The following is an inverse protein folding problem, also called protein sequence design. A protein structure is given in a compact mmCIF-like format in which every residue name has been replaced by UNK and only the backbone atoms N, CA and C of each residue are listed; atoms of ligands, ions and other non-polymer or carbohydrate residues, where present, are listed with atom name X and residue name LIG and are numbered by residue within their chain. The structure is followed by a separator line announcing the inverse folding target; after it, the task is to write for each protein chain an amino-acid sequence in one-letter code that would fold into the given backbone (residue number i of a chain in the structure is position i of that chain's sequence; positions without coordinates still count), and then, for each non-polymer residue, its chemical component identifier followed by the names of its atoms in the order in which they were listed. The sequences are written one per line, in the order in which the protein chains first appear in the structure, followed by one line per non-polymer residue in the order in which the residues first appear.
data_IF_055882348030
#
_entry.id   IF_055882348030
#
_cell.length_a   1.000
_cell.length_b   1.000
_cell.length_c   1.000
_cell.angle_alpha   90.00
_cell.angle_beta   90.00
_cell.angle_gamma   90.00
#
_symmetry.space_group_name_H-M   'P 1'
#
loop_
_entity.id
_entity.type
_entity.pdbx_description
1 polymer ?
#
# COMPACT_ATOMS: atom_id res chain seq x y z
N UNK A 1 -20.26 -11.23 30.39
CA UNK A 1 -19.37 -10.89 29.76
C UNK A 1 -19.61 -11.31 28.20
N UNK A 2 -20.58 -10.19 27.31
CA UNK A 2 -20.97 -10.06 25.89
C UNK A 2 -19.62 -10.14 25.12
N UNK A 3 -19.14 -11.64 24.72
CA UNK A 3 -18.28 -11.65 23.82
C UNK A 3 -18.92 -11.11 22.49
N UNK A 4 -19.25 -9.87 22.21
CA UNK A 4 -19.24 -9.43 21.21
C UNK A 4 -18.09 -9.35 19.71
N UNK A 5 -17.79 -10.56 19.50
CA UNK A 5 -16.89 -10.69 18.17
C UNK A 5 -17.63 -9.81 17.12
N UNK A 6 -17.12 -8.30 17.01
CA UNK A 6 -17.31 -7.80 15.94
C UNK A 6 -16.44 -8.58 15.15
N UNK A 7 -16.84 -8.69 14.13
CA UNK A 7 -16.58 -8.81 12.76
C UNK A 7 -15.04 -8.49 13.05
N UNK A 8 -14.08 -9.01 13.23
CA UNK A 8 -12.35 -9.19 12.63
C UNK A 8 -12.06 -9.36 11.42
N UNK A 9 -11.54 -8.22 10.55
CA UNK A 9 -10.70 -8.76 9.56
C UNK A 9 -8.96 -8.41 9.50
N UNK A 10 -8.23 -8.72 8.55
CA UNK A 10 -6.87 -8.55 8.56
C UNK A 10 -6.62 -7.69 6.62
N UNK A 11 -5.77 -6.82 6.56
CA UNK A 11 -5.46 -6.70 5.32
C UNK A 11 -3.69 -7.16 5.28
N UNK A 12 -3.68 -7.67 4.79
CA UNK A 12 -2.20 -8.39 3.84
C UNK A 12 -1.83 -8.04 2.83
N UNK A 13 -0.20 -7.81 2.57
CA UNK A 13 -0.07 -7.46 0.70
C UNK A 13 1.37 -7.55 1.11
N UNK A 14 1.59 -7.69 -0.13
CA UNK A 14 3.39 -7.58 -0.78
C UNK A 14 3.75 -6.37 -1.54
N UNK A 15 5.02 -6.19 -1.70
CA UNK A 15 5.64 -5.01 -2.05
C UNK A 15 6.68 -5.80 -3.26
N UNK A 16 6.42 -5.29 -4.62
CA UNK A 16 7.24 -6.09 -5.55
C UNK A 16 8.06 -4.71 -6.18
N UNK A 17 8.87 -4.91 -6.72
CA UNK A 17 9.46 -4.13 -7.83
C UNK A 17 9.70 -4.30 -8.77
N UNK A 18 9.69 -3.50 -10.35
CA UNK A 18 9.86 -3.56 -11.41
C UNK A 18 10.76 -2.53 -11.97
N UNK A 19 12.40 -2.96 -11.50
CA UNK A 19 13.36 -1.88 -11.75
C UNK A 19 14.88 -2.18 -11.92
N UNK A 20 14.61 -3.56 -12.54
CA UNK A 20 15.97 -4.44 -13.14
C UNK A 20 16.75 -4.49 -11.73
N UNK A 21 16.31 -4.38 -10.59
CA UNK A 21 17.60 -4.12 -8.99
C UNK A 21 18.42 -3.13 -8.94
N UNK A 22 17.78 -1.94 -9.35
CA UNK A 22 18.27 -0.85 -9.50
C UNK A 22 18.70 -0.48 -8.30
N UNK A 23 20.34 0.11 -7.82
CA UNK A 23 21.24 0.27 -6.85
C UNK A 23 20.81 1.34 -5.93
N UNK A 24 19.54 2.23 -6.58
CA UNK A 24 19.23 3.05 -6.03
C UNK A 24 17.28 2.91 -5.47
N UNK A 25 17.34 1.20 -5.43
CA UNK A 25 16.26 1.02 -4.92
C UNK A 25 16.12 1.97 -3.32
N UNK A 26 15.13 2.46 -2.88
CA UNK A 26 14.80 2.45 -1.27
C UNK A 26 14.94 1.47 -0.30
N UNK A 27 15.93 1.58 0.78
CA UNK A 27 15.89 0.60 1.88
C UNK A 27 14.61 0.37 2.56
N UNK A 28 13.27 0.81 2.51
CA UNK A 28 12.26 0.71 3.01
C UNK A 28 11.19 1.92 2.22
N UNK A 29 9.71 1.32 2.48
CA UNK A 29 8.86 2.37 1.83
C UNK A 29 7.52 2.05 3.65
N UNK A 30 6.68 3.15 3.09
CA UNK A 30 5.67 3.53 4.18
C UNK A 30 4.94 3.13 3.33
N UNK A 31 3.83 2.04 3.60
CA UNK A 31 2.58 1.75 3.42
C UNK A 31 1.15 2.35 4.46
N UNK A 32 0.48 3.09 4.06
CA UNK A 32 -0.77 3.85 4.64
C UNK A 32 -2.00 2.90 4.59
N UNK A 33 -2.41 2.11 5.26
CA UNK A 33 -3.87 1.53 5.43
C UNK A 33 -5.10 2.50 5.53
N UNK A 34 -5.78 2.79 4.72
CA UNK A 34 -7.13 3.63 4.90
C UNK A 34 -8.28 2.68 5.00
N UNK A 35 -8.73 3.31 6.48
CA UNK A 35 -10.25 2.72 6.35
C UNK A 35 -11.32 3.92 6.12
N UNK A 36 -12.20 3.75 5.03
CA UNK A 36 -13.22 4.51 4.26
C UNK A 36 -12.63 5.94 3.65
N UNK A 37 -11.30 5.71 3.58
CA UNK A 37 -10.71 7.36 2.67
C UNK A 37 -9.58 7.70 3.80
N UNK A 38 -10.00 7.10 5.17
CA UNK A 38 -8.75 8.17 6.11
C UNK A 38 -7.72 6.92 6.47
N UNK A 39 -6.50 7.59 6.61
CA UNK A 39 -5.57 6.96 6.87
C UNK A 39 -5.34 6.51 8.43
N UNK A 40 -5.86 5.12 8.80
CA UNK A 40 -5.06 4.74 9.90
C UNK A 40 -4.28 4.04 11.14
N UNK A 41 -3.56 3.76 10.26
CA UNK A 41 -2.17 3.02 10.34
C UNK A 41 -1.20 3.22 9.34
N UNK A 42 0.23 2.91 9.49
CA UNK A 42 1.15 3.25 8.31
C UNK A 42 1.84 2.52 9.06
N UNK A 43 2.29 1.19 8.07
CA UNK A 43 3.70 0.33 8.35
C UNK A 43 5.02 0.06 7.60
N UNK A 44 5.86 0.37 8.06
CA UNK A 44 7.30 -0.12 7.49
C UNK A 44 7.78 -1.08 6.74
N UNK A 45 7.80 -0.74 5.39
CA UNK A 45 7.85 -2.45 5.12
C UNK A 45 9.29 -2.67 4.16
N UNK A 46 9.98 -3.50 4.28
CA UNK A 46 11.47 -3.10 4.01
C UNK A 46 12.23 -4.65 3.01
N UNK A 47 13.36 -4.77 2.70
CA UNK A 47 14.09 -6.29 2.18
C UNK A 47 13.93 -6.85 4.08
N UNK A 48 14.53 -6.59 5.25
CA UNK A 48 13.89 -7.04 5.99
C UNK A 48 12.75 -7.89 6.50
N UNK A 49 11.69 -7.03 6.20
CA UNK A 49 10.21 -7.88 6.29
C UNK A 49 10.11 -8.47 5.52
N UNK A 50 10.96 -9.34 4.31
CA UNK A 50 10.35 -9.63 3.59
C UNK A 50 9.89 -8.50 2.04
N UNK A 51 9.71 -7.90 2.12
CA UNK A 51 8.92 -6.76 1.55
C UNK A 51 6.94 -7.61 1.47
N UNK A 52 7.06 -7.58 3.05
CA UNK A 52 5.62 -7.71 2.98
C UNK A 52 5.07 -7.08 3.99
N UNK A 53 3.60 -7.07 4.29
CA UNK A 53 2.65 -6.59 5.64
C UNK A 53 1.92 -6.62 5.55
N UNK A 54 1.52 -6.48 6.91
CA UNK A 54 0.11 -7.01 7.65
C UNK A 54 -0.62 -6.32 8.41
N UNK A 55 -1.15 -5.74 8.39
CA UNK A 55 -2.22 -4.85 9.18
C UNK A 55 -3.74 -6.46 9.93
N UNK A 56 -3.32 -6.17 11.39
CA UNK A 56 -4.29 -7.13 11.67
C UNK A 56 -5.45 -6.62 12.88
N UNK A 57 -6.43 -7.03 13.52
CA UNK A 57 -7.11 -6.87 14.56
C UNK A 57 -8.23 -5.70 13.69
N UNK A 58 -8.54 -5.59 12.81
CA UNK A 58 -9.40 -5.04 12.21
C UNK A 58 -10.81 -4.86 12.53
N UNK A 59 -11.48 -3.93 12.89
CA UNK A 59 -13.15 -3.91 12.81
C UNK A 59 -13.35 -3.96 11.16
N UNK A 60 -14.19 -4.98 11.09
CA UNK A 60 -14.74 -5.21 9.75
C UNK A 60 -16.52 -4.45 9.23
N UNK A 61 -16.80 -3.65 10.46
CA UNK A 61 -18.10 -3.14 10.62
C UNK A 61 -17.73 -2.13 12.18
N UNK A 62 -18.96 -0.90 11.44
CA UNK A 62 -18.89 0.01 12.28
C UNK A 62 -19.78 -0.09 13.17
N UNK A 63 -20.46 0.48 14.18
CA UNK A 63 -21.41 0.57 15.21
C UNK A 63 -22.79 0.65 14.97
N UNK A 64 -23.17 0.65 13.67
CA UNK A 64 -24.40 0.51 12.69
C UNK A 64 -24.37 -0.89 12.02
N UNK A 65 -23.41 -1.76 11.52
CA UNK A 65 -23.18 -2.79 11.42
C UNK A 65 -22.93 -2.66 9.82
N UNK A 66 -22.21 -1.40 9.64
CA UNK A 66 -22.01 -1.28 8.16
C UNK A 66 -20.37 -1.61 7.89
N UNK A 67 -20.13 -2.30 6.59
CA UNK A 67 -18.88 -2.65 6.48
C UNK A 67 -17.71 -1.91 5.92
N UNK A 68 -16.90 -1.55 7.07
CA UNK A 68 -15.65 -0.76 6.45
C UNK A 68 -14.85 -1.14 5.51
N UNK A 69 -14.67 0.14 4.47
CA UNK A 69 -14.13 -0.08 3.45
C UNK A 69 -11.92 -0.60 3.68
N UNK A 70 -11.41 -1.22 3.15
CA UNK A 70 -10.02 -0.98 3.56
C UNK A 70 -9.56 -1.06 2.32
N UNK A 71 -7.85 -0.16 2.13
CA UNK A 71 -7.76 0.29 1.10
C UNK A 71 -6.17 0.35 1.59
N UNK A 72 -5.16 0.05 0.87
CA UNK A 72 -3.70 0.15 1.09
C UNK A 72 -2.92 1.79 -0.38
N UNK A 73 -2.18 2.30 0.30
CA UNK A 73 -1.61 3.31 -0.11
C UNK A 73 -0.30 3.50 0.35
N UNK A 74 0.79 3.76 -0.70
CA UNK A 74 1.96 3.95 -0.83
C UNK A 74 2.48 5.47 -0.79
N UNK A 75 3.16 5.43 0.15
CA UNK A 75 3.76 7.16 0.10
C UNK A 75 4.50 7.34 -0.96
N UNK A 76 4.72 8.42 -1.57
CA UNK A 76 5.42 8.76 -3.00
C UNK A 76 7.07 8.05 -2.19
N UNK A 77 7.19 7.46 -3.69
CA UNK A 77 8.53 7.00 -3.96
C UNK A 77 9.53 7.46 -4.57
N UNK A 78 10.46 8.31 -4.65
CA UNK A 78 11.36 8.93 -5.72
C UNK A 78 11.80 8.56 -6.84
N UNK A 79 11.42 8.32 -8.36
CA UNK A 79 11.74 8.43 -9.35
C UNK A 79 10.69 6.76 -9.56
N UNK A 80 9.98 6.52 -8.61
CA UNK A 80 8.91 5.30 -8.88
C UNK A 80 8.07 5.85 -9.46
N UNK A 81 6.88 4.63 -10.19
CA UNK A 81 5.28 5.10 -10.53
C UNK A 81 5.09 3.35 -9.44
N UNK A 82 3.85 3.96 -8.83
CA UNK A 82 3.58 2.91 -7.37
C UNK A 82 1.29 2.68 -8.12
N UNK A 83 1.56 1.10 -8.38
CA UNK A 83 0.75 0.63 -8.38
C UNK A 83 0.01 -0.53 -7.22
N UNK A 84 -1.06 -0.35 -7.25
CA UNK A 84 -2.16 -1.19 -6.28
C UNK A 84 -3.41 -1.75 -6.38
N UNK A 85 -2.95 -3.27 -6.55
CA UNK A 85 -3.82 -4.29 -6.81
C UNK A 85 -4.29 -5.43 -5.97
N UNK A 86 -5.78 -4.97 -5.17
CA UNK A 86 -6.14 -5.54 -4.19
C UNK A 86 -5.16 -4.50 -3.05
N UNK A 87 -4.28 -5.44 -2.18
CA UNK A 87 -3.48 -4.82 -1.26
C UNK A 87 -2.29 -5.03 -1.91
N UNK A 88 -1.93 -5.82 -2.73
CA UNK A 88 -0.47 -5.90 -3.49
C UNK A 88 0.34 -4.40 -3.90
N UNK A 89 1.24 -3.84 -3.93
CA UNK A 89 2.22 -2.92 -4.51
C UNK A 89 3.46 -3.71 -4.78
N UNK A 90 3.03 -2.73 -6.36
CA UNK A 90 4.13 -2.91 -7.42
C UNK A 90 4.84 -1.51 -7.40
N UNK A 91 6.02 -0.82 -7.66
CA UNK A 91 7.06 0.32 -7.99
C UNK A 91 7.51 -0.52 -8.86
N UNK A 92 7.04 0.28 -10.36
CA UNK A 92 7.84 0.13 -10.80
C UNK A 92 8.97 1.49 -11.41
N UNK A 93 10.02 1.43 -12.02
CA UNK A 93 10.93 2.37 -12.00
C UNK A 93 10.99 3.61 -13.20
N UNK A 94 10.47 4.45 -13.06
CA UNK A 94 10.43 5.61 -13.96
C UNK A 94 11.68 6.06 -14.58
N UNK A 95 11.90 5.00 -16.28
CA UNK A 95 12.73 5.72 -16.80
C UNK A 95 12.98 6.93 -17.47
N UNK A 96 13.91 7.21 -17.64
CA UNK A 96 13.83 8.91 -17.88
C UNK A 96 14.11 8.37 -19.56
N UNK A 97 13.02 8.14 -19.92
CA UNK A 97 12.74 7.73 -21.41
C UNK A 97 11.54 9.11 -21.80
N UNK A 98 12.20 10.37 -22.10
CA UNK A 98 11.96 11.75 -23.09
C UNK A 98 10.15 11.47 -22.74
N UNK A 99 9.77 12.55 -21.71
CA UNK A 99 8.51 13.35 -22.25
C UNK A 99 8.59 14.76 -22.73
N UNK A 100 9.14 14.24 -24.27
CA UNK A 100 9.19 14.92 -25.28
C UNK A 100 7.05 14.85 -25.40
N UNK A 101 6.67 15.29 -24.77
CA UNK A 101 5.30 15.31 -25.57
C UNK A 101 5.18 16.83 -26.29
N UNK A 102 5.47 16.64 -27.87
CA UNK A 102 4.89 17.41 -28.18
C UNK A 102 3.70 18.18 -28.08
N UNK A 103 3.63 19.32 -27.42
CA UNK A 103 2.71 19.90 -27.62
C UNK A 103 1.97 20.31 -29.18
N UNK A 104 0.82 19.76 -29.02
CA UNK A 104 -0.35 19.35 -30.09
C UNK A 104 -0.33 20.75 -30.42
N UNK A 105 -0.34 21.81 -32.11
CA UNK A 105 -0.67 22.68 -31.98
C UNK A 105 -1.63 23.51 -32.27
#
# INVERSE_FOLDING_TARGET
MTNTKVGETKVEGTKTWKDDNAKDRPEMIKVDLLQNGTVIATQEVSKATGWKYEFKDLAAYDADGVAYKYEVKEQPVAGYESKVNGYDITNTKIKDEQHTDPKDP
#
